data_IF_365192585299
#
_entry.id   IF_365192585299
#
_cell.length_a   1.000
_cell.length_b   1.000
_cell.length_c   1.000
_cell.angle_alpha   90.00
_cell.angle_beta   90.00
_cell.angle_gamma   90.00
#
_symmetry.space_group_name_H-M   'P 1'
#
loop_
_entity.id
_entity.type
_entity.pdbx_description
1 polymer ?
#
# COMPACT_ATOMS: atom_id res chain seq x y z
N UNK A 1 18.68 13.94 -26.17
CA UNK A 1 18.01 15.23 -25.25
C UNK A 1 16.66 14.76 -24.29
N UNK A 2 16.12 15.07 -24.00
CA UNK A 2 15.22 14.69 -23.59
C UNK A 2 13.61 14.39 -24.07
N UNK A 3 13.81 14.46 -25.45
CA UNK A 3 12.62 13.87 -26.45
C UNK A 3 13.35 12.16 -26.65
N UNK A 4 14.77 12.20 -26.93
CA UNK A 4 15.36 10.81 -26.56
C UNK A 4 15.27 10.20 -26.16
N UNK A 5 15.30 10.51 -24.68
CA UNK A 5 15.15 9.59 -23.38
C UNK A 5 13.89 9.33 -23.21
N UNK A 6 12.67 10.03 -23.56
CA UNK A 6 11.35 9.46 -23.33
C UNK A 6 11.07 8.40 -24.51
N UNK A 7 11.55 8.68 -25.34
CA UNK A 7 11.16 7.76 -26.66
C UNK A 7 12.33 6.25 -26.76
N UNK A 8 13.13 6.65 -25.59
CA UNK A 8 13.90 5.39 -25.46
C UNK A 8 13.89 4.98 -24.24
N UNK A 9 13.12 4.99 -23.29
CA UNK A 9 12.59 4.74 -21.67
C UNK A 9 12.24 3.42 -22.13
N UNK A 10 13.09 2.48 -21.56
CA UNK A 10 11.95 0.76 -21.14
C UNK A 10 11.55 0.75 -19.62
N UNK A 11 10.43 0.87 -19.34
CA UNK A 11 9.71 0.16 -18.07
C UNK A 11 9.89 -1.11 -17.89
N UNK A 12 9.89 -1.19 -16.35
CA UNK A 12 10.07 -2.57 -15.75
C UNK A 12 8.90 -2.79 -14.99
N UNK A 13 7.81 -3.28 -15.20
CA UNK A 13 6.83 -3.48 -14.62
C UNK A 13 7.22 -4.09 -13.28
N UNK A 14 7.02 -5.60 -13.60
CA UNK A 14 7.92 -6.52 -12.90
C UNK A 14 8.87 -6.33 -11.55
N UNK A 15 9.63 -5.34 -11.94
CA UNK A 15 10.58 -4.72 -10.92
C UNK A 15 9.88 -3.98 -10.05
N UNK A 16 8.83 -3.15 -10.66
CA UNK A 16 8.16 -1.85 -9.90
C UNK A 16 7.26 -2.41 -9.01
N UNK A 17 6.53 -3.84 -9.58
CA UNK A 17 5.45 -4.52 -8.71
C UNK A 17 6.49 -4.97 -7.35
N UNK A 18 7.64 -5.47 -7.71
CA UNK A 18 8.62 -6.40 -6.43
C UNK A 18 8.90 -4.98 -5.84
N UNK A 19 9.36 -4.19 -6.01
CA UNK A 19 9.65 -2.99 -5.09
C UNK A 19 8.47 -2.32 -4.31
N UNK A 20 7.31 -2.65 -4.57
CA UNK A 20 6.20 -2.37 -3.83
C UNK A 20 6.83 -3.18 -2.25
N UNK A 21 6.86 -4.48 -2.36
CA UNK A 21 7.04 -5.48 -1.24
C UNK A 21 8.12 -5.26 -0.55
N UNK A 22 9.02 -4.00 -0.97
CA UNK A 22 10.52 -3.73 -0.30
C UNK A 22 9.95 -3.40 1.48
N UNK A 23 8.80 -2.74 1.41
CA UNK A 23 8.11 -2.17 3.06
C UNK A 23 7.54 -2.71 4.08
N UNK A 24 7.42 -4.32 3.96
CA UNK A 24 6.89 -5.52 4.27
C UNK A 24 5.50 -5.18 4.15
N UNK A 25 5.15 -4.44 3.33
CA UNK A 25 3.60 -3.74 3.46
C UNK A 25 3.25 -2.10 3.98
N UNK A 26 4.30 -1.95 4.34
CA UNK A 26 4.16 -0.64 5.34
C UNK A 26 3.77 0.51 4.10
N UNK A 27 3.69 0.48 3.11
CA UNK A 27 3.49 1.03 1.97
C UNK A 27 1.97 1.82 1.73
N UNK A 28 1.38 1.40 2.53
CA UNK A 28 -0.12 1.42 2.36
C UNK A 28 -1.05 1.25 3.95
N UNK A 29 0.39 1.81 4.44
CA UNK A 29 -0.52 2.47 6.62
C UNK A 29 -1.44 3.23 6.40
N UNK A 30 -1.33 4.13 5.53
CA UNK A 30 -2.28 5.19 5.36
C UNK A 30 -3.66 4.62 5.21
N UNK A 31 -4.08 3.98 4.66
CA UNK A 31 -4.97 3.12 4.20
C UNK A 31 -5.91 2.41 5.08
N UNK A 32 -4.72 1.73 5.73
CA UNK A 32 -5.19 0.96 6.63
C UNK A 32 -5.33 1.02 7.80
N UNK A 33 -5.13 2.81 8.33
CA UNK A 33 -5.50 3.50 9.37
C UNK A 33 -6.82 4.38 9.08
N UNK A 34 -7.16 4.57 8.01
CA UNK A 34 -8.84 4.82 7.38
C UNK A 34 -9.45 3.36 7.76
N UNK A 35 -9.43 2.72 7.10
CA UNK A 35 -10.39 0.98 6.82
C UNK A 35 -9.75 0.70 8.31
N UNK A 36 -9.55 0.62 9.13
CA UNK A 36 -9.03 0.51 10.69
C UNK A 36 -9.85 1.11 11.69
N UNK A 37 -9.94 2.22 11.26
CA UNK A 37 -10.48 3.30 12.14
C UNK A 37 -11.83 3.01 12.22
N UNK A 38 -12.92 2.71 11.59
CA UNK A 38 -14.44 2.04 11.92
C UNK A 38 -14.41 1.07 12.72
N UNK A 39 -13.68 0.20 12.85
CA UNK A 39 -13.56 -1.40 13.55
C UNK A 39 -12.99 -1.13 15.19
N UNK A 40 -11.68 -0.74 14.79
CA UNK A 40 -11.14 -0.39 16.19
C UNK A 40 -11.35 1.02 16.66
N UNK A 41 -11.76 2.33 16.12
CA UNK A 41 -11.30 3.28 16.99
C UNK A 41 -10.07 3.82 16.12
N UNK A 42 -9.93 5.06 16.10
CA UNK A 42 -8.73 5.91 15.33
C UNK A 42 -7.62 5.65 16.54
N UNK A 43 -7.82 5.96 17.93
CA UNK A 43 -6.60 5.81 18.71
C UNK A 43 -5.71 3.86 18.63
N UNK A 44 -6.89 2.86 18.66
CA UNK A 44 -6.26 1.72 18.66
C UNK A 44 -5.75 1.33 17.52
N UNK A 45 -6.63 1.54 16.57
CA UNK A 45 -5.74 1.79 14.95
C UNK A 45 -4.71 2.03 14.83
N UNK A 46 -4.43 3.16 15.13
CA UNK A 46 -2.79 4.30 14.58
C UNK A 46 -1.73 3.49 15.92
N UNK A 47 -2.22 3.00 17.26
CA UNK A 47 -1.53 1.93 18.27
C UNK A 47 -1.08 0.73 17.93
N UNK A 48 -1.78 0.28 17.04
CA UNK A 48 -2.08 -1.40 16.19
C UNK A 48 -0.75 -1.20 15.13
N UNK A 49 -1.23 -0.11 14.14
CA UNK A 49 -0.06 -0.21 13.38
C UNK A 49 1.38 0.70 13.52
N UNK A 50 1.09 1.06 14.92
CA UNK A 50 2.75 1.92 15.10
C UNK A 50 3.59 0.05 15.90
N UNK A 51 2.78 -0.10 16.23
CA UNK A 51 3.13 -2.05 17.11
C UNK A 51 3.76 -2.73 15.64
N UNK A 52 2.65 -3.02 15.14
CA UNK A 52 3.21 -3.88 13.81
C UNK A 52 4.09 -3.47 12.85
N UNK A 53 4.16 -2.15 12.58
CA UNK A 53 5.23 -1.73 11.95
C UNK A 53 6.55 -1.73 12.94
N UNK A 54 6.52 -1.95 13.85
CA UNK A 54 7.73 -1.80 14.61
C UNK A 54 8.25 -3.49 14.28
N UNK A 55 7.47 -4.94 14.83
CA UNK A 55 7.39 -5.81 14.05
C UNK A 55 7.65 -6.76 12.92
N UNK A 56 7.16 -5.85 11.99
CA UNK A 56 7.12 -6.28 10.53
C UNK A 56 8.91 -6.49 10.60
N UNK A 57 9.53 -5.04 10.94
CA UNK A 57 11.21 -5.09 10.83
C UNK A 57 12.05 -6.00 11.68
N UNK A 58 11.68 -6.55 12.94
CA UNK A 58 12.13 -7.29 13.80
C UNK A 58 11.55 -8.61 13.87
N UNK A 59 10.92 -9.08 13.04
CA UNK A 59 10.49 -10.38 12.93
C UNK A 59 10.83 -11.22 11.28
N UNK A 60 10.99 -10.15 10.64
CA UNK A 60 11.01 -9.92 8.65
C UNK A 60 9.85 -10.67 8.30
N UNK A 61 8.56 -10.18 8.77
CA UNK A 61 7.21 -10.62 8.53
C UNK A 61 6.67 -9.43 8.11
N UNK A 62 6.13 -9.71 6.60
CA UNK A 62 4.68 -9.27 6.31
C UNK A 62 3.87 -8.62 7.16
N UNK A 63 3.12 -7.17 7.01
CA UNK A 63 2.24 -6.36 7.61
C UNK A 63 1.23 -7.13 7.46
N UNK A 64 0.42 -7.99 6.51
CA UNK A 64 -0.42 -8.56 6.61
C UNK A 64 -1.04 -10.03 7.03
N UNK A 65 0.33 -10.51 7.32
CA UNK A 65 0.33 -11.85 8.78
C UNK A 65 0.11 -11.51 9.93
N UNK A 66 0.89 -10.01 10.40
CA UNK A 66 0.66 -9.65 12.03
C UNK A 66 -0.56 -9.45 11.89
N UNK A 67 -1.27 -8.56 11.33
CA UNK A 67 -2.09 -8.00 10.83
C UNK A 67 -3.47 -9.63 11.31
N UNK A 68 -3.16 -10.34 10.65
CA UNK A 68 -3.87 -11.59 10.36
C UNK A 68 -4.33 -12.60 11.76
N UNK A 69 -3.43 -12.26 12.80
CA UNK A 69 -2.94 -12.51 14.12
C UNK A 69 -4.03 -11.67 14.86
N UNK A 70 -4.64 -11.11 14.48
CA UNK A 70 -5.45 -9.50 15.48
C UNK A 70 -7.03 -10.56 15.34
N UNK A 71 -7.16 -11.00 16.62
CA UNK A 71 -8.93 -11.28 16.11
C UNK A 71 -9.93 -10.50 16.12
N UNK A 72 -9.91 -9.23 16.48
CA UNK A 72 -10.86 -8.07 15.66
C UNK A 72 -11.10 -7.99 14.24
N UNK A 73 -9.92 -8.31 13.77
CA UNK A 73 -9.69 -7.91 12.10
C UNK A 73 -10.21 -9.46 11.31
N UNK A 74 -10.39 -10.37 11.88
CA UNK A 74 -10.32 -11.67 11.04
C UNK A 74 -11.73 -11.71 9.96
N UNK A 75 -12.55 -10.95 10.09
CA UNK A 75 -13.93 -10.53 9.10
C UNK A 75 -13.28 -10.14 8.21
N UNK A 76 -11.99 -8.87 8.06
CA UNK A 76 -11.81 -8.36 6.88
C UNK A 76 -10.98 -8.94 5.64
N UNK A 77 -10.99 -8.76 4.25
CA UNK A 77 -10.24 -8.21 3.82
C UNK A 77 -8.93 -8.26 3.86
N UNK A 78 -8.17 -8.63 4.58
CA UNK A 78 -6.76 -7.83 4.80
C UNK A 78 -5.44 -7.98 3.51
N UNK A 79 -6.29 -8.92 2.51
CA UNK A 79 -4.79 -8.67 1.40
C UNK A 79 -5.40 -8.04 0.61
N UNK A 80 -6.59 -7.70 0.39
CA UNK A 80 -7.29 -6.14 -0.41
C UNK A 80 -6.80 -5.11 0.43
N UNK A 81 -6.97 -5.32 1.35
CA UNK A 81 -6.45 -4.03 2.54
C UNK A 81 -4.55 -3.78 2.42
N UNK A 82 -3.79 -5.12 2.08
CA UNK A 82 -2.64 -4.71 2.28
C UNK A 82 -2.33 -4.87 0.78
N UNK A 83 -2.67 -4.93 -0.20
CA UNK A 83 -2.42 -4.48 -1.92
C UNK A 83 -2.05 -3.43 -1.98
N UNK A 84 -0.84 -2.84 -2.23
CA UNK A 84 -0.32 -1.41 -2.98
C UNK A 84 -1.19 -1.29 -4.08
N UNK A 85 -1.11 -2.39 -5.15
CA UNK A 85 -1.84 -2.05 -6.35
C UNK A 85 -3.57 -1.67 -6.42
N UNK A 86 -3.90 -1.98 -5.71
CA UNK A 86 -5.11 -1.50 -4.80
C UNK A 86 -5.69 -0.07 -4.29
N UNK A 87 -4.29 0.68 -4.17
CA UNK A 87 -4.24 1.88 -3.31
C UNK A 87 -3.36 3.04 -4.28
N UNK A 88 -3.72 3.21 -5.69
CA UNK A 88 -3.02 3.85 -6.45
C UNK A 88 -3.85 5.47 -6.39
N UNK A 89 -4.89 5.74 -5.80
CA UNK A 89 -5.68 7.05 -5.90
C UNK A 89 -6.23 7.00 -7.21
N UNK A 90 -6.26 8.45 -7.28
CA UNK A 90 -6.65 8.84 -8.63
C UNK A 90 -5.84 9.33 -10.11
N UNK A 91 -4.49 8.50 -9.53
CA UNK A 91 -3.63 7.90 -10.35
C UNK A 91 -4.18 8.22 -12.15
N UNK A 92 -5.23 6.88 -12.01
CA UNK A 92 -5.64 6.41 -13.70
C UNK A 92 -6.58 7.48 -14.05
N UNK A 93 -7.50 8.17 -12.76
CA UNK A 93 -8.63 9.68 -13.54
C UNK A 93 -7.43 10.54 -13.97
N UNK A 94 -5.86 10.90 -13.26
CA UNK A 94 -5.72 11.77 -13.25
C UNK A 94 -5.03 11.97 -14.76
N UNK A 95 -4.02 10.54 -14.72
CA UNK A 95 -3.69 10.00 -16.32
C UNK A 95 -4.63 10.40 -17.58
N UNK A 96 -5.73 9.86 -17.44
CA UNK A 96 -6.43 9.98 -18.34
C UNK A 96 -7.10 11.82 -18.54
N UNK A 97 -6.91 12.32 -17.73
CA UNK A 97 -7.51 14.00 -17.80
C UNK A 97 -5.90 14.41 -18.28
N UNK A 98 -4.81 14.34 -18.13
CA UNK A 98 -3.85 15.10 -18.78
C UNK A 98 -3.88 14.25 -20.48
N UNK A 99 -3.88 13.41 -20.88
CA UNK A 99 -4.18 12.69 -21.82
C UNK A 99 -5.36 13.31 -22.99
N UNK A 100 -6.68 13.95 -21.99
CA UNK A 100 -7.97 14.68 -22.73
C UNK A 100 -7.28 15.73 -23.24
N UNK A 101 -6.59 16.38 -22.66
CA UNK A 101 -6.30 17.99 -23.01
C UNK A 101 -5.54 18.51 -24.11
N UNK A 102 -6.54 19.14 -24.53
CA UNK A 102 -6.08 19.66 -25.91
C UNK A 102 -5.51 21.23 -25.74
#
# INVERSE_FOLDING_TARGET
DAAELAEGLRVRPDVMRAHLGLTHGLIVSERLAAELTPVLGRSRARALLTELAARTYAEDRPLGELLAEVPELRDLDLDALTDPVRYTGSAGALTDRALERR
#
